data_IF_127423646503
#
_entry.id   IF_127423646503
#
_cell.length_a   1.000
_cell.length_b   1.000
_cell.length_c   1.000
_cell.angle_alpha   90.00
_cell.angle_beta   90.00
_cell.angle_gamma   90.00
#
_symmetry.space_group_name_H-M   'P 1'
#
loop_
_entity.id
_entity.type
_entity.pdbx_description
1 polymer ?
#
# COMPACT_ATOMS: atom_id res chain seq x y z
N UNK A 1 72.08 -19.49 -14.31
CA UNK A 1 71.79 -17.79 -14.21
C UNK A 1 70.60 -16.95 -14.24
N UNK A 2 70.75 -17.19 -13.00
CA UNK A 2 68.76 -16.61 -12.72
C UNK A 2 68.92 -15.36 -12.29
N UNK A 3 67.70 -14.38 -12.86
CA UNK A 3 67.11 -13.92 -11.17
C UNK A 3 65.76 -13.54 -11.64
N UNK A 4 65.27 -14.09 -10.00
CA UNK A 4 64.21 -14.31 -9.52
C UNK A 4 63.72 -12.33 -9.48
N UNK A 5 62.34 -12.51 -9.55
CA UNK A 5 61.69 -10.84 -9.83
C UNK A 5 60.22 -11.69 -8.99
N UNK A 6 60.60 -11.16 -7.43
CA UNK A 6 59.62 -11.08 -6.93
C UNK A 6 58.62 -9.89 -6.79
N UNK A 7 57.47 -9.96 -7.49
CA UNK A 7 56.41 -8.95 -7.28
C UNK A 7 54.95 -9.43 -6.11
N UNK A 8 55.41 -8.48 -5.20
CA UNK A 8 54.95 -8.50 -4.03
C UNK A 8 53.35 -8.13 -4.60
N UNK A 9 51.78 -8.79 -4.46
CA UNK A 9 50.88 -8.53 -4.66
C UNK A 9 50.06 -8.20 -3.25
N UNK A 10 49.72 -6.48 -3.83
CA UNK A 10 49.14 -6.10 -2.76
C UNK A 10 47.84 -6.20 -2.54
N UNK A 11 47.35 -7.08 -1.33
CA UNK A 11 45.61 -7.30 -1.52
C UNK A 11 44.90 -5.65 -0.64
N UNK A 12 44.61 -5.46 -1.70
CA UNK A 12 43.65 -4.29 -1.08
C UNK A 12 42.15 -4.79 -0.62
N UNK A 13 41.57 -5.06 0.29
CA UNK A 13 41.04 -5.07 0.79
C UNK A 13 39.72 -3.78 0.75
N UNK A 14 38.97 -3.99 0.11
CA UNK A 14 37.90 -2.94 -0.73
C UNK A 14 36.89 -2.77 0.45
N UNK A 15 36.64 -2.60 1.64
CA UNK A 15 35.27 -2.45 2.57
C UNK A 15 34.37 -1.71 1.57
N UNK A 16 33.45 -2.28 0.96
CA UNK A 16 32.40 -2.60 0.48
C UNK A 16 31.26 -1.88 1.71
N UNK A 17 30.82 -0.58 2.11
CA UNK A 17 29.98 0.00 2.29
C UNK A 17 28.84 -0.16 1.53
N UNK A 18 28.33 -1.48 1.19
CA UNK A 18 26.91 -1.91 0.95
C UNK A 18 25.71 -2.58 1.64
N UNK A 19 25.69 -1.43 2.49
CA UNK A 19 24.18 -1.92 3.65
C UNK A 19 23.09 -0.99 3.34
N UNK A 20 23.30 0.09 3.05
CA UNK A 20 21.92 1.13 2.94
C UNK A 20 21.54 1.28 2.26
N UNK A 21 21.70 1.37 0.81
CA UNK A 21 20.75 1.72 -0.48
C UNK A 21 19.73 0.68 -0.82
N UNK A 22 19.71 -0.74 -0.46
CA UNK A 22 19.16 -1.59 -0.87
C UNK A 22 17.63 -1.82 0.19
N UNK A 23 17.81 -1.45 1.30
CA UNK A 23 16.57 -1.21 2.56
C UNK A 23 15.67 -0.58 1.92
N UNK A 24 15.96 1.20 1.62
CA UNK A 24 15.49 2.62 1.01
C UNK A 24 14.43 1.91 -0.01
N UNK A 25 14.79 0.93 -1.14
CA UNK A 25 14.87 0.45 -2.78
C UNK A 25 13.69 -0.38 -2.55
N UNK A 26 13.51 -1.57 -1.52
CA UNK A 26 12.66 -2.33 -1.60
C UNK A 26 11.46 -2.19 -0.67
N UNK A 27 11.51 -1.14 0.28
CA UNK A 27 10.60 -0.05 1.07
C UNK A 27 9.86 0.55 -0.35
N UNK A 28 10.08 1.31 -1.07
CA UNK A 28 9.65 1.87 -2.14
C UNK A 28 9.01 1.16 -3.35
N UNK A 29 9.77 0.09 -3.31
CA UNK A 29 9.12 -1.04 -4.56
C UNK A 29 7.73 -1.57 -3.69
N UNK A 30 7.96 -2.02 -2.77
CA UNK A 30 6.69 -2.87 -1.98
C UNK A 30 5.60 -1.57 -1.54
N UNK A 31 5.59 -0.55 -1.14
CA UNK A 31 4.49 0.69 -0.96
C UNK A 31 4.12 0.95 -2.49
N UNK A 32 4.80 0.90 -3.98
CA UNK A 32 4.32 0.98 -4.75
C UNK A 32 3.40 -0.22 -5.52
N UNK A 33 3.67 -1.48 -4.88
CA UNK A 33 3.16 -2.70 -5.28
C UNK A 33 2.08 -2.67 -3.97
N UNK A 34 1.75 -1.87 -3.37
CA UNK A 34 0.66 -1.97 -2.55
C UNK A 34 -0.27 -0.90 -2.80
N UNK A 35 0.12 -0.01 -3.64
CA UNK A 35 -0.61 1.16 -4.01
C UNK A 35 -1.49 0.57 -5.34
N UNK A 36 -0.89 -0.34 -5.90
CA UNK A 36 -1.51 -0.62 -7.31
C UNK A 36 -2.34 -2.07 -6.78
N UNK A 37 -2.26 -2.94 -5.36
CA UNK A 37 -3.23 -3.79 -5.04
C UNK A 37 -4.51 -3.22 -4.45
N UNK A 38 -4.33 -1.74 -3.89
CA UNK A 38 -5.59 -1.00 -3.69
C UNK A 38 -6.30 -0.65 -5.17
N UNK A 39 -5.67 0.08 -5.82
CA UNK A 39 -6.09 0.23 -7.28
C UNK A 39 -6.83 -0.92 -7.88
N UNK A 40 -6.27 -1.78 -8.03
CA UNK A 40 -6.98 -3.24 -8.32
C UNK A 40 -8.36 -3.56 -7.48
N UNK A 41 -8.29 -3.57 -5.96
CA UNK A 41 -9.34 -3.65 -5.64
C UNK A 41 -10.50 -3.11 -5.61
N UNK A 42 -10.18 -1.73 -5.62
CA UNK A 42 -11.11 -0.49 -5.67
C UNK A 42 -11.67 -0.89 -6.82
N UNK A 43 -10.88 -0.62 -8.50
CA UNK A 43 -11.02 -0.11 -9.62
C UNK A 43 -11.80 -2.00 -9.86
N UNK A 44 -11.16 -3.05 -9.91
CA UNK A 44 -11.89 -4.38 -10.48
C UNK A 44 -12.43 -5.37 -9.87
N UNK A 45 -12.36 -5.22 -8.06
CA UNK A 45 -13.24 -6.19 -7.46
C UNK A 45 -14.24 -5.19 -7.19
N UNK A 46 -14.62 -3.84 -6.78
CA UNK A 46 -15.41 -3.07 -5.91
C UNK A 46 -16.12 -2.37 -7.13
N UNK A 47 -15.86 -1.53 -7.91
CA UNK A 47 -16.29 -0.98 -8.99
C UNK A 47 -16.93 -1.84 -10.20
N UNK A 48 -16.09 -3.10 -10.40
CA UNK A 48 -16.67 -3.74 -12.07
C UNK A 48 -17.31 -5.11 -11.24
N UNK A 49 -17.03 -5.71 -10.01
CA UNK A 49 -17.33 -7.06 -9.66
C UNK A 49 -16.24 -7.89 -10.49
N UNK A 50 -15.18 -8.15 -10.41
CA UNK A 50 -13.88 -9.00 -11.21
C UNK A 50 -13.72 -9.91 -9.83
N UNK A 51 -14.56 -11.07 -9.33
CA UNK A 51 -14.97 -12.15 -8.70
C UNK A 51 -13.66 -12.84 -8.74
N UNK A 52 -12.58 -13.28 -9.95
CA UNK A 52 -11.84 -14.22 -10.02
C UNK A 52 -10.81 -13.25 -9.79
N UNK A 53 -10.83 -11.90 -9.72
CA UNK A 53 -9.42 -11.30 -9.09
C UNK A 53 -8.97 -11.27 -7.68
N UNK A 54 -10.37 -11.79 -6.99
CA UNK A 54 -9.91 -11.98 -5.52
C UNK A 54 -9.50 -13.12 -4.87
N UNK A 55 -9.06 -14.06 -5.89
CA UNK A 55 -8.40 -15.64 -5.79
C UNK A 55 -7.21 -15.25 -5.95
N UNK A 56 -6.77 -14.26 -6.09
CA UNK A 56 -5.23 -13.66 -6.48
C UNK A 56 -5.00 -12.64 -5.79
N UNK A 57 -5.75 -11.55 -5.32
CA UNK A 57 -5.28 -10.89 -4.23
C UNK A 57 -5.27 -10.73 -2.95
N UNK A 58 -6.73 -11.55 -2.61
CA UNK A 58 -6.98 -11.57 -1.37
C UNK A 58 -7.01 -12.80 -0.55
N UNK A 59 -6.73 -12.71 0.38
CA UNK A 59 -6.31 -14.26 1.50
C UNK A 59 -7.89 -14.96 1.73
N UNK A 60 -7.38 -15.96 2.10
CA UNK A 60 -8.43 -17.31 2.57
C UNK A 60 -8.91 -16.70 3.41
N UNK A 61 -8.43 -16.47 4.44
CA UNK A 61 -9.01 -16.26 5.88
C UNK A 61 -9.14 -13.97 5.93
N UNK A 62 -9.28 -13.72 4.84
CA UNK A 62 -9.43 -12.43 5.23
C UNK A 62 -11.15 -11.93 5.86
N UNK A 63 -10.33 -11.09 6.50
CA UNK A 63 -11.70 -10.06 7.23
C UNK A 63 -12.20 -8.88 6.96
N UNK A 64 -13.44 -8.33 7.14
CA UNK A 64 -13.68 -6.94 6.38
C UNK A 64 -14.77 -6.49 7.55
N UNK A 65 -13.91 -5.37 7.73
CA UNK A 65 -14.55 -4.63 9.11
C UNK A 65 -14.35 -4.94 10.20
N UNK A 66 -13.30 -5.29 10.41
CA UNK A 66 -13.11 -6.51 11.97
C UNK A 66 -13.87 -8.11 11.91
N UNK A 67 -14.72 -8.09 10.73
CA UNK A 67 -15.33 -9.15 11.23
C UNK A 67 -14.99 -10.84 9.84
N UNK A 68 -14.18 -11.70 10.60
CA UNK A 68 -14.08 -12.84 9.53
C UNK A 68 -14.87 -13.39 8.54
N UNK A 69 -14.67 -12.95 7.26
CA UNK A 69 -15.56 -13.21 6.37
C UNK A 69 -15.00 -14.61 5.52
N UNK A 70 -14.00 -14.70 5.40
CA UNK A 70 -12.84 -15.77 4.20
C UNK A 70 -13.05 -15.47 3.10
N UNK A 71 -12.30 -15.78 1.94
CA UNK A 71 -12.52 -15.50 0.57
C UNK A 71 -13.59 -15.78 0.03
N UNK A 72 -14.49 -16.95 0.12
CA UNK A 72 -15.79 -16.72 -0.25
C UNK A 72 -16.79 -15.82 0.12
N UNK A 73 -16.71 -15.39 1.46
CA UNK A 73 -18.14 -14.48 1.90
C UNK A 73 -17.64 -13.31 1.55
N UNK A 74 -16.28 -12.86 1.29
CA UNK A 74 -15.78 -11.84 0.47
C UNK A 74 -16.75 -11.39 -0.31
N UNK A 75 -16.20 -12.75 -1.39
CA UNK A 75 -16.95 -12.52 -3.32
C UNK A 75 -18.68 -12.72 -3.06
N UNK A 76 -19.37 -13.57 -1.92
CA UNK A 76 -20.58 -13.07 -1.85
C UNK A 76 -21.01 -11.58 -1.24
N UNK A 77 -19.75 -11.10 -0.74
CA UNK A 77 -20.59 -9.46 -0.04
C UNK A 77 -20.55 -8.65 -1.66
N UNK A 78 -19.39 -8.90 -2.33
CA UNK A 78 -18.88 -8.31 -3.34
C UNK A 78 -20.36 -8.57 -4.34
N UNK A 79 -20.61 -9.50 -4.52
CA UNK A 79 -21.86 -10.44 -5.48
C UNK A 79 -22.48 -9.33 -5.26
N UNK A 80 -23.38 -9.69 -3.92
CA UNK A 80 -24.64 -8.66 -3.50
C UNK A 80 -24.58 -7.03 -3.31
N UNK A 81 -23.18 -6.87 -3.24
CA UNK A 81 -23.12 -5.16 -3.37
C UNK A 81 -23.42 -4.91 -4.98
N UNK A 82 -22.77 -5.64 -5.94
CA UNK A 82 -23.54 -5.39 -7.18
C UNK A 82 -24.90 -5.43 -7.46
N UNK A 83 -25.89 -6.48 -7.03
CA UNK A 83 -26.59 -6.71 -7.52
C UNK A 83 -27.95 -5.71 -6.79
N UNK A 84 -27.25 -5.65 -5.35
CA UNK A 84 -28.62 -4.07 -4.97
C UNK A 84 -28.12 -2.99 -5.18
N UNK A 85 -26.91 -2.83 -5.51
CA UNK A 85 -26.50 -1.22 -6.08
C UNK A 85 -25.37 -1.40 -7.03
N UNK A 86 -26.40 -1.31 -8.75
CA UNK A 86 -25.72 -1.70 -9.63
C UNK A 86 -24.96 -0.14 -9.79
N UNK A 87 -25.12 0.97 -9.37
CA UNK A 87 -24.78 2.32 -9.50
C UNK A 87 -23.76 2.46 -8.67
N UNK A 88 -23.40 1.54 -7.87
CA UNK A 88 -22.23 1.89 -6.58
C UNK A 88 -20.80 1.50 -7.61
N UNK A 89 -20.24 3.21 -6.85
CA UNK A 89 -18.81 3.61 -7.57
C UNK A 89 -17.93 4.24 -6.21
N UNK A 90 -17.34 3.75 -6.33
CA UNK A 90 -15.81 4.29 -5.67
C UNK A 90 -14.74 4.67 -6.65
N UNK A 91 -14.29 6.29 -6.32
CA UNK A 91 -13.82 6.79 -6.74
C UNK A 91 -12.77 7.28 -5.95
N UNK A 92 -11.08 6.68 -6.10
CA UNK A 92 -10.12 7.27 -5.71
C UNK A 92 -9.41 8.64 -6.03
N UNK A 93 -9.43 9.21 -4.80
CA UNK A 93 -9.01 10.62 -4.80
C UNK A 93 -7.09 10.69 -4.30
N UNK A 94 -6.49 9.94 -3.52
CA UNK A 94 -5.45 10.00 -2.93
C UNK A 94 -5.46 8.64 -1.81
N UNK A 95 -4.11 8.30 -1.79
CA UNK A 95 -4.15 7.06 -1.37
C UNK A 95 -2.18 7.07 -0.41
N UNK A 96 -1.95 6.33 0.40
CA UNK A 96 -0.61 6.49 0.90
C UNK A 96 -0.62 5.01 1.55
N UNK A 97 0.53 4.72 1.15
CA UNK A 97 1.21 3.11 1.33
C UNK A 97 2.21 2.76 2.22
N UNK A 98 2.00 2.15 3.39
CA UNK A 98 2.93 1.37 3.50
C UNK A 98 3.57 -0.13 3.31
N UNK A 99 4.63 -0.94 3.86
CA UNK A 99 4.79 -2.26 3.46
C UNK A 99 3.93 -3.38 3.71
N UNK A 100 2.64 -2.98 5.09
CA UNK A 100 1.71 -3.65 5.28
C UNK A 100 0.70 -3.10 5.41
N UNK A 101 0.16 -1.72 4.94
CA UNK A 101 -1.02 -1.01 5.08
C UNK A 101 -1.42 0.59 4.06
N UNK A 102 -2.60 -0.24 3.28
CA UNK A 102 -2.47 1.21 2.39
C UNK A 102 -3.71 1.59 2.90
N UNK A 103 -4.04 3.03 2.98
CA UNK A 103 -4.91 3.98 2.67
C UNK A 103 -5.57 4.50 1.90
N UNK A 104 -6.68 4.76 1.25
CA UNK A 104 -7.36 5.59 0.32
C UNK A 104 -7.95 6.35 0.82
N UNK A 105 -8.27 8.10 0.66
CA UNK A 105 -9.48 8.43 0.62
C UNK A 105 -10.10 8.29 -0.94
N UNK A 106 -11.40 8.07 -0.82
CA UNK A 106 -12.57 7.59 -1.42
C UNK A 106 -13.89 8.31 -1.07
N UNK A 107 -14.48 8.77 -2.57
CA UNK A 107 -15.48 8.65 -3.09
C UNK A 107 -16.59 8.02 -3.16
N UNK A 108 -17.45 7.34 -2.40
CA UNK A 108 -18.34 6.65 -2.95
C UNK A 108 -19.83 7.58 -3.51
N UNK A 109 -19.99 6.79 -5.03
CA UNK A 109 -21.49 7.81 -5.62
C UNK A 109 -22.67 6.08 -5.36
N UNK A 110 -23.83 6.69 -4.39
CA UNK A 110 -24.97 5.80 -4.11
C UNK A 110 -25.95 6.30 -4.50
N UNK A 111 -26.98 6.33 -5.15
CA UNK A 111 -28.43 6.58 -5.11
C UNK A 111 -28.36 7.94 -5.63
N UNK A 112 -27.74 8.81 -6.31
CA UNK A 112 -26.95 10.03 -6.77
C UNK A 112 -26.45 10.65 -5.43
N UNK A 113 -26.05 10.26 -4.19
CA UNK A 113 -25.26 10.60 -3.39
C UNK A 113 -24.01 10.39 -3.20
N UNK A 114 -23.30 11.22 -2.99
CA UNK A 114 -21.34 11.26 -2.61
C UNK A 114 -21.42 11.30 -1.56
N UNK A 115 -20.54 10.20 -0.88
CA UNK A 115 -20.08 10.05 0.74
C UNK A 115 -18.55 9.63 0.38
N UNK A 116 -18.06 10.92 1.38
CA UNK A 116 -16.59 10.59 1.63
C UNK A 116 -16.57 9.40 2.00
N UNK A 117 -15.50 8.44 2.21
CA UNK A 117 -14.96 7.22 2.90
C UNK A 117 -13.06 7.33 3.02
N UNK A 118 -12.87 6.53 4.13
CA UNK A 118 -11.60 5.97 3.77
C UNK A 118 -11.11 4.43 3.88
N UNK A 119 -11.14 3.80 2.83
CA UNK A 119 -10.61 2.14 3.16
C UNK A 119 -9.61 2.12 3.13
N UNK A 120 -8.95 1.53 4.17
CA UNK A 120 -8.20 0.34 4.56
C UNK A 120 -7.67 -0.49 3.74
N UNK A 121 -6.46 -1.35 3.57
CA UNK A 121 -6.28 -2.41 3.03
C UNK A 121 -4.72 -2.96 3.98
N UNK A 122 -4.93 -4.10 4.59
CA UNK A 122 -3.79 -4.40 5.31
C UNK A 122 -3.46 -5.62 4.21
N UNK A 123 -1.77 -5.76 3.87
CA UNK A 123 -0.93 -6.56 3.04
C UNK A 123 0.02 -7.13 3.65
N UNK A 124 -0.32 -8.40 3.49
CA UNK A 124 1.10 -9.44 3.81
C UNK A 124 1.14 -10.20 2.82
N UNK A 125 2.65 -10.12 2.57
CA UNK A 125 3.32 -11.20 1.13
C UNK A 125 2.39 -11.00 -0.15
N UNK A 126 1.81 -9.44 0.10
CA UNK A 126 1.03 -9.31 -1.62
C UNK A 126 -0.55 -10.14 -1.40
N UNK A 127 -0.71 -10.53 -0.01
CA UNK A 127 -2.39 -10.74 -0.08
C UNK A 127 -2.99 -9.92 0.98
N UNK A 128 -4.37 -9.66 0.76
CA UNK A 128 -5.29 -8.54 1.06
C UNK A 128 -5.79 -9.69 2.45
N UNK A 129 -5.56 -9.30 3.70
CA UNK A 129 -5.63 -10.10 4.73
C UNK A 129 -6.61 -9.01 5.49
N UNK A 130 -6.79 -7.69 5.41
CA UNK A 130 -7.69 -7.26 6.28
C UNK A 130 -8.30 -6.18 5.31
N UNK A 131 -9.52 -5.86 5.19
CA UNK A 131 -10.71 -4.85 4.22
C UNK A 131 -11.50 -3.80 5.36
N UNK A 132 -11.04 -2.46 5.28
CA UNK A 132 -11.80 -1.62 6.32
C UNK A 132 -12.62 -0.48 5.80
N UNK A 133 -13.52 -0.15 6.31
CA UNK A 133 -14.21 0.97 5.05
C UNK A 133 -15.13 2.07 6.06
N UNK A 134 -14.32 3.02 6.64
CA UNK A 134 -14.89 4.11 7.02
C UNK A 134 -15.41 5.50 7.05
N UNK A 135 -16.87 5.69 7.27
CA UNK A 135 -16.78 7.07 7.11
C UNK A 135 -16.06 8.24 7.51
N UNK A 136 -15.49 8.81 6.52
CA UNK A 136 -14.97 10.25 6.30
C UNK A 136 -13.38 10.32 7.62
N UNK A 137 -13.81 9.79 8.44
CA UNK A 137 -12.07 9.65 9.32
C UNK A 137 -11.87 8.20 10.08
N UNK A 138 -10.96 7.49 9.52
CA UNK A 138 -10.39 6.29 10.55
C UNK A 138 -10.39 6.37 12.02
N UNK A 139 -10.65 5.56 12.41
CA UNK A 139 -10.39 5.51 14.05
C UNK A 139 -8.93 6.39 14.01
N UNK A 140 -9.16 6.83 15.44
CA UNK A 140 -7.38 7.85 15.70
C UNK A 140 -6.44 6.98 16.49
N UNK A 141 -6.61 5.12 16.23
CA UNK A 141 -5.25 4.33 16.80
C UNK A 141 -5.09 3.86 15.11
N UNK A 142 -5.57 4.42 14.15
CA UNK A 142 -4.30 3.93 12.96
C UNK A 142 -3.55 4.85 12.87
N UNK A 143 -2.19 5.11 13.28
CA UNK A 143 -1.19 5.79 13.53
C UNK A 143 -0.18 5.06 12.28
N UNK A 144 -0.49 5.62 10.84
CA UNK A 144 0.35 5.68 10.15
C UNK A 144 1.59 6.33 10.58
N UNK A 145 2.45 6.29 10.41
CA UNK A 145 3.87 6.72 10.51
C UNK A 145 3.94 7.94 10.04
N UNK A 146 3.56 9.25 10.55
CA UNK A 146 3.54 10.50 9.81
C UNK A 146 5.11 10.55 9.14
N UNK A 147 5.59 10.87 7.95
CA UNK A 147 6.28 10.96 7.92
C UNK A 147 6.39 12.60 7.93
N UNK A 148 7.16 13.08 8.83
CA UNK A 148 7.22 14.60 9.52
C UNK A 148 8.04 15.55 7.99
N UNK A 149 7.08 16.79 7.52
CA UNK A 149 7.22 17.21 6.54
C UNK A 149 8.89 17.81 6.98
N UNK A 150 10.06 17.60 6.13
CA UNK A 150 11.19 18.05 6.65
C UNK A 150 11.04 19.47 5.98
N UNK A 151 10.95 20.37 7.51
CA UNK A 151 10.73 21.78 7.50
C UNK A 151 12.49 22.11 7.00
N UNK A 152 12.26 22.72 5.44
CA UNK A 152 13.38 23.73 4.89
C UNK A 152 14.00 24.78 5.50
N UNK A 153 14.84 24.53 6.38
CA UNK A 153 15.27 25.14 7.25
C UNK A 153 16.73 26.10 6.16
N UNK A 154 15.69 27.12 5.44
CA UNK A 154 16.54 28.38 5.00
C UNK A 154 15.37 29.79 4.22
N UNK A 155 15.42 30.53 5.76
CA UNK A 155 15.69 31.70 5.53
C UNK A 155 16.38 32.34 6.62
N UNK A 156 17.61 32.43 6.30
CA UNK A 156 18.62 33.54 6.07
C UNK A 156 17.44 34.94 6.03
N UNK A 157 17.36 35.72 7.28
CA UNK A 157 16.91 37.17 7.14
C UNK A 157 18.43 37.88 7.23
N UNK A 158 18.34 38.42 6.16
CA UNK A 158 19.32 39.80 6.16
C UNK A 158 18.39 40.83 6.62
N UNK A 159 18.94 41.48 7.99
CA UNK A 159 18.62 42.90 8.10
C UNK A 159 20.04 43.85 8.00
N UNK A 160 19.33 45.08 7.41
CA UNK A 160 20.27 45.97 7.11
C UNK A 160 21.27 46.74 8.41
#
# INVERSE_FOLDING_TARGET
MTPRWLTSIGLAVACAATGCGTTVAAQDAAEQSNELIFALVVNRIFNQGALSLIDDLVAKDVSSDGVPVGREGFKAMIKDLRADRPDFKLTVHDVSATEEVVLGHVTQAEGGRLKSRVIMLRIDHGWVTEIWNWPDQPPSSVRLGARTPVRASGQRSAAP
#
